data_IF_668584776983
#
_entry.id   IF_668584776983
#
_cell.length_a   1.000
_cell.length_b   1.000
_cell.length_c   1.000
_cell.angle_alpha   90.00
_cell.angle_beta   90.00
_cell.angle_gamma   90.00
#
_symmetry.space_group_name_H-M   'P 1'
#
loop_
_entity.id
_entity.type
_entity.pdbx_description
1 polymer ?
#
# COMPACT_ATOMS: atom_id res chain seq x y z
N UNK A 1 0.41 -20.91 -17.13
CA UNK A 1 0.04 -20.96 -16.04
C UNK A 1 -0.55 -19.46 -15.96
N UNK A 2 -1.14 -19.15 -15.34
CA UNK A 2 -2.13 -17.86 -15.91
C UNK A 2 -2.25 -17.38 -14.42
N UNK A 3 -1.04 -16.22 -13.76
CA UNK A 3 -1.47 -15.73 -12.58
C UNK A 3 -2.95 -14.79 -12.86
N UNK A 4 -3.58 -14.73 -11.48
CA UNK A 4 -4.71 -13.99 -11.18
C UNK A 4 -4.45 -12.40 -11.75
N UNK A 5 -6.12 -11.72 -12.17
CA UNK A 5 -5.57 -10.40 -12.46
C UNK A 5 -4.84 -9.62 -11.43
N UNK A 6 -5.16 -9.94 -9.95
CA UNK A 6 -5.01 -9.56 -8.66
C UNK A 6 -3.51 -9.65 -8.60
N UNK A 7 -2.99 -10.73 -8.60
CA UNK A 7 -1.34 -10.80 -8.73
C UNK A 7 -1.18 -10.26 -9.75
N UNK A 8 -1.03 -10.23 -11.66
CA UNK A 8 -0.45 -9.59 -12.15
C UNK A 8 -0.42 -7.72 -11.68
N UNK A 9 -1.47 -7.38 -11.42
CA UNK A 9 -1.67 -5.97 -11.03
C UNK A 9 -0.95 -5.16 -9.84
N UNK A 10 -0.38 -6.71 -8.52
CA UNK A 10 0.34 -5.95 -7.42
C UNK A 10 2.10 -6.59 -8.81
N UNK A 11 2.14 -7.46 -9.36
CA UNK A 11 3.44 -7.28 -9.85
C UNK A 11 3.43 -5.77 -10.64
N UNK A 12 2.90 -5.61 -11.18
CA UNK A 12 3.22 -4.38 -12.35
C UNK A 12 3.09 -3.06 -11.30
N UNK A 13 2.48 -2.99 -10.04
CA UNK A 13 2.74 -1.64 -9.98
C UNK A 13 4.00 -1.64 -9.01
N UNK A 14 4.75 -2.88 -8.54
CA UNK A 14 5.96 -2.82 -7.66
C UNK A 14 7.27 -2.73 -8.61
N UNK A 15 6.82 -2.92 -9.78
CA UNK A 15 8.00 -2.43 -10.85
C UNK A 15 8.00 -1.13 -10.83
N UNK A 16 7.07 -0.29 -10.61
CA UNK A 16 7.73 1.42 -10.54
C UNK A 16 8.27 1.62 -8.97
N UNK A 17 9.46 2.28 -9.98
CA UNK A 17 10.09 2.95 -8.62
C UNK A 17 9.25 4.26 -7.88
N UNK A 18 8.26 4.90 -7.96
CA UNK A 18 7.66 5.94 -7.01
C UNK A 18 6.73 5.03 -6.71
N UNK A 19 5.52 4.10 -6.92
CA UNK A 19 5.20 3.18 -6.41
C UNK A 19 5.75 2.28 -4.81
N UNK A 20 7.31 1.84 -5.13
CA UNK A 20 7.41 1.34 -4.39
C UNK A 20 8.00 2.46 -3.24
N UNK A 21 8.64 3.68 -3.50
CA UNK A 21 8.60 4.59 -2.59
C UNK A 21 7.51 5.14 -1.51
N UNK A 22 6.21 5.38 -2.35
CA UNK A 22 5.43 5.54 -1.72
C UNK A 22 4.74 4.73 -0.56
N UNK A 23 4.81 3.17 -0.95
CA UNK A 23 4.24 1.72 0.28
C UNK A 23 5.66 1.94 1.29
N UNK A 24 6.63 2.39 0.98
CA UNK A 24 7.73 2.77 1.97
C UNK A 24 7.32 3.81 2.95
N UNK A 25 7.20 4.92 2.55
CA UNK A 25 6.94 6.17 3.37
C UNK A 25 5.46 5.37 4.44
N UNK A 26 4.42 4.98 3.57
CA UNK A 26 3.38 4.54 3.68
C UNK A 26 3.42 3.65 4.92
N UNK A 27 4.23 2.82 4.99
CA UNK A 27 4.60 2.05 6.11
C UNK A 27 5.42 2.42 7.60
N UNK A 28 5.07 3.42 7.68
CA UNK A 28 5.86 4.49 8.57
C UNK A 28 4.83 5.25 9.21
N UNK A 29 3.63 5.89 8.47
CA UNK A 29 2.54 6.53 9.22
C UNK A 29 1.81 6.89 7.96
N UNK A 30 0.29 7.16 8.05
CA UNK A 30 -0.41 7.64 7.15
C UNK A 30 0.07 9.06 6.81
N UNK A 31 -0.49 9.26 5.50
CA UNK A 31 0.29 10.46 4.44
C UNK A 31 -0.48 10.77 3.60
N UNK A 32 -0.67 12.08 3.34
CA UNK A 32 -1.30 12.97 2.21
C UNK A 32 -0.53 12.75 0.60
N UNK A 33 -1.17 13.28 -0.48
CA UNK A 33 -0.93 12.64 -1.42
C UNK A 33 0.47 14.57 -1.56
N UNK A 34 0.40 15.28 -0.91
CA UNK A 34 1.19 16.80 -0.83
C UNK A 34 1.86 16.29 0.27
N UNK A 35 1.80 15.07 1.08
CA UNK A 35 3.60 14.74 2.32
C UNK A 35 4.14 13.92 1.64
N UNK A 36 3.28 12.95 0.36
CA UNK A 36 4.29 12.06 -0.47
C UNK A 36 4.60 12.78 -1.44
N UNK A 37 4.50 14.18 -2.21
CA UNK A 37 5.09 14.55 -2.72
C UNK A 37 6.60 14.86 -2.65
N UNK A 38 6.38 15.85 -1.59
CA UNK A 38 7.73 15.86 -0.83
C UNK A 38 8.58 15.06 -0.34
N UNK A 39 8.14 13.71 0.31
CA UNK A 39 8.93 12.97 0.42
C UNK A 39 9.96 12.19 -0.16
N UNK A 40 9.04 11.92 -1.64
CA UNK A 40 9.73 11.14 -2.57
C UNK A 40 10.04 11.67 -4.12
N UNK A 41 9.80 13.19 -3.61
CA UNK A 41 10.64 14.39 -4.99
C UNK A 41 9.50 13.31 -6.12
N UNK A 42 8.43 13.60 -5.83
CA UNK A 42 7.47 13.65 -7.85
C UNK A 42 6.55 14.61 -7.37
N UNK A 43 6.20 14.47 -8.40
CA UNK A 43 4.91 15.74 -9.18
C UNK A 43 3.62 15.18 -8.71
N UNK A 44 2.69 15.90 -8.61
CA UNK A 44 1.00 15.56 -8.07
C UNK A 44 0.42 14.84 -9.01
N UNK A 45 0.96 14.99 -9.93
CA UNK A 45 0.43 13.80 -10.79
C UNK A 45 0.61 12.65 -11.06
N UNK A 46 2.22 12.58 -10.78
CA UNK A 46 3.06 10.94 -10.50
C UNK A 46 1.97 10.26 -9.63
N UNK A 47 2.28 11.33 -8.27
CA UNK A 47 2.11 10.56 -6.93
C UNK A 47 0.51 9.80 -7.15
N UNK A 48 -0.67 11.19 -7.58
CA UNK A 48 -1.87 10.44 -7.97
C UNK A 48 -2.00 9.73 -8.98
N UNK A 49 -1.61 9.27 -9.88
CA UNK A 49 -1.05 8.21 -10.68
C UNK A 49 -0.89 6.53 -10.05
N UNK A 50 0.42 6.89 -8.83
CA UNK A 50 0.80 5.54 -8.37
C UNK A 50 -0.44 5.52 -7.08
N UNK A 51 -0.88 6.00 -6.80
CA UNK A 51 -1.49 6.04 -5.63
C UNK A 51 -2.58 5.13 -6.60
N UNK A 52 -3.24 5.85 -6.98
CA UNK A 52 -4.54 4.78 -7.98
C UNK A 52 -4.50 3.75 -8.24
N UNK A 53 -2.67 3.50 -9.11
CA UNK A 53 -2.80 2.15 -9.17
C UNK A 53 -2.39 1.24 -8.11
N UNK A 54 -2.17 1.83 -6.77
CA UNK A 54 -2.04 0.93 -5.93
C UNK A 54 -2.82 0.49 -5.20
N UNK A 55 -4.20 1.70 -4.96
CA UNK A 55 -5.43 1.52 -4.43
C UNK A 55 -6.29 0.60 -5.79
N UNK A 56 -5.80 0.49 -6.58
CA UNK A 56 -6.79 -0.65 -7.94
C UNK A 56 -6.05 -2.07 -7.21
N UNK A 57 -4.87 -2.65 -6.92
CA UNK A 57 -4.02 -3.54 -6.55
C UNK A 57 -4.37 -3.74 -4.87
N UNK A 58 -4.97 -2.99 -4.35
CA UNK A 58 -5.57 -3.04 -3.01
C UNK A 58 -4.26 -2.95 -2.17
N UNK A 59 -3.02 -2.46 -2.34
CA UNK A 59 -1.96 -2.20 -1.73
C UNK A 59 -1.84 -0.79 -0.61
N UNK A 60 -3.06 0.22 -0.93
CA UNK A 60 -3.14 1.32 -0.28
C UNK A 60 -4.64 1.22 -0.06
N UNK A 61 -5.11 1.86 1.03
CA UNK A 61 -6.65 2.32 1.44
C UNK A 61 -6.43 3.95 1.98
N UNK A 62 -7.43 4.59 1.28
CA UNK A 62 -7.57 5.79 1.57
C UNK A 62 -8.46 6.40 3.01
N UNK A 63 -7.86 7.20 3.23
CA UNK A 63 -9.10 7.94 4.69
C UNK A 63 -9.26 9.04 4.42
N UNK A 64 -10.51 9.69 4.69
CA UNK A 64 -11.17 11.09 5.05
C UNK A 64 -10.65 11.47 6.15
N UNK A 65 -9.83 12.85 6.34
CA UNK A 65 -9.74 13.45 7.19
C UNK A 65 -9.72 14.84 7.22
N UNK A 66 -10.31 15.13 8.54
CA UNK A 66 -10.76 16.94 8.16
C UNK A 66 -9.57 17.66 8.99
N UNK A 67 -9.28 18.82 8.24
CA UNK A 67 -8.49 19.40 9.07
C UNK A 67 -9.20 20.38 10.07
N UNK A 68 -8.13 21.46 11.01
CA UNK A 68 -9.05 22.01 11.94
C UNK A 68 -9.41 23.60 11.23
N UNK A 69 -9.52 23.51 10.45
CA UNK A 69 -9.86 24.86 9.22
C UNK A 69 -11.18 24.28 9.20
N UNK A 70 -11.49 22.77 8.81
CA UNK A 70 -12.45 22.28 7.99
C UNK A 70 -12.28 22.05 6.85
N UNK A 71 -11.51 21.80 6.48
CA UNK A 71 -11.43 21.27 5.12
C UNK A 71 -11.03 19.76 5.11
N UNK A 72 -11.36 19.28 3.79
CA UNK A 72 -11.58 17.70 4.08
C UNK A 72 -9.66 17.18 3.15
N UNK A 73 -9.29 16.37 3.44
CA UNK A 73 -8.15 15.86 2.66
C UNK A 73 -7.95 14.36 2.98
N UNK A 74 -7.14 14.01 1.81
CA UNK A 74 -7.14 12.39 1.81
C UNK A 74 -5.90 12.07 2.47
N UNK A 75 -5.93 10.84 3.59
CA UNK A 75 -4.73 10.11 3.69
C UNK A 75 -4.73 8.85 3.38
N UNK A 76 -3.51 8.68 3.11
CA UNK A 76 -3.02 7.30 2.69
C UNK A 76 -2.65 6.19 3.41
N UNK A 77 -2.79 4.58 3.88
CA UNK A 77 -1.93 3.82 4.42
C UNK A 77 -1.67 2.99 3.55
N UNK A 78 -0.48 1.95 4.00
CA UNK A 78 -0.36 0.87 3.43
C UNK A 78 -1.00 -0.14 3.87
N UNK A 79 -1.68 -0.98 2.99
CA UNK A 79 -2.60 -2.23 3.64
C UNK A 79 -1.75 -3.42 3.30
N UNK A 80 -0.60 -3.40 2.84
CA UNK A 80 0.44 -5.02 2.55
C UNK A 80 1.33 -4.69 3.44
N UNK A 81 2.10 -5.94 3.48
CA UNK A 81 3.59 -5.84 5.24
C UNK A 81 4.45 -6.43 3.66
N UNK A 82 3.77 -7.81 2.88
CA UNK A 82 4.61 -8.57 2.37
C UNK A 82 3.86 -9.05 0.79
N UNK A 83 4.91 -8.66 -0.23
CA UNK A 83 4.66 -9.08 -1.26
C UNK A 83 5.54 -10.64 -1.55
N UNK A 84 5.14 -12.05 -1.60
CA UNK A 84 6.15 -12.96 -1.69
C UNK A 84 5.59 -13.75 -3.25
N UNK A 85 6.88 -13.85 -3.81
CA UNK A 85 6.67 -14.50 -4.83
C UNK A 85 7.37 -15.77 -5.07
N UNK A 86 6.88 -16.63 -5.40
CA UNK A 86 7.09 -17.85 -5.17
C UNK A 86 7.30 -18.54 -6.94
N UNK A 87 8.21 -19.11 -6.88
CA UNK A 87 8.76 -20.08 -8.15
C UNK A 87 8.66 -21.37 -8.33
N UNK A 88 8.01 -22.24 -8.34
CA UNK A 88 7.69 -23.74 -7.79
C UNK A 88 6.60 -24.63 -8.93
N UNK A 89 7.15 -25.95 -8.93
CA UNK A 89 6.22 -26.83 -9.83
C UNK A 89 5.83 -26.23 -11.21
N UNK A 90 6.72 -25.71 -11.67
CA UNK A 90 6.58 -24.90 -13.38
C UNK A 90 5.70 -23.33 -13.16
N UNK A 91 5.03 -23.34 -11.88
CA UNK A 91 4.06 -22.04 -11.79
C UNK A 91 4.90 -20.66 -11.14
N UNK A 92 4.17 -19.48 -11.37
CA UNK A 92 4.98 -18.37 -10.12
C UNK A 92 3.49 -18.20 -9.80
N UNK A 93 3.86 -18.13 -7.90
CA UNK A 93 2.68 -17.50 -7.29
C UNK A 93 2.87 -16.17 -6.54
N UNK A 94 1.99 -15.38 -6.61
CA UNK A 94 2.15 -14.16 -5.61
C UNK A 94 1.13 -14.63 -4.42
N UNK A 95 2.11 -14.13 -3.29
CA UNK A 95 1.06 -14.30 -2.09
C UNK A 95 1.24 -12.80 -1.23
N UNK A 96 0.15 -12.01 -0.73
CA UNK A 96 0.48 -10.78 -0.47
C UNK A 96 -0.27 -10.96 1.14
N UNK A 97 0.15 -10.65 2.21
CA UNK A 97 0.22 -10.35 3.11
C UNK A 97 0.05 -8.93 3.47
N UNK A 98 -1.64 -8.84 4.08
CA UNK A 98 -2.05 -7.44 4.00
C UNK A 98 -2.09 -7.39 5.62
N UNK A 99 -1.63 -5.77 6.22
CA UNK A 99 -2.00 -5.65 7.22
C UNK A 99 -2.69 -5.14 7.86
N UNK A 100 -3.31 -5.70 9.24
CA UNK A 100 -4.61 -4.95 9.71
C UNK A 100 -4.76 -3.16 9.76
N UNK A 101 -5.53 -2.76 9.51
CA UNK A 101 -6.07 -1.08 9.23
C UNK A 101 -6.17 -1.11 10.77
N UNK A 102 -6.52 -1.87 11.45
CA UNK A 102 -7.68 -1.86 12.35
C UNK A 102 -6.82 -1.67 13.50
N UNK A 103 -6.44 -0.66 14.71
CA UNK A 103 -5.68 -0.83 15.67
C UNK A 103 -5.57 -1.92 17.05
N UNK A 104 -7.09 -2.09 17.34
CA UNK A 104 -7.53 -3.42 17.35
C UNK A 104 -7.16 -4.93 17.10
N UNK A 105 -7.59 -4.73 15.78
CA UNK A 105 -6.73 -5.84 14.83
C UNK A 105 -5.34 -6.19 15.15
N UNK A 106 -4.17 -4.98 14.82
CA UNK A 106 -2.71 -5.18 15.49
C UNK A 106 -2.50 -5.78 16.69
N UNK A 107 -3.48 -5.19 17.27
CA UNK A 107 -2.94 -5.14 18.84
C UNK A 107 -2.92 -7.17 19.10
N UNK A 108 -4.71 -7.77 18.72
CA UNK A 108 -4.52 -8.87 18.69
C UNK A 108 -3.20 -9.59 18.00
N UNK A 109 -3.09 -9.30 16.59
CA UNK A 109 -1.88 -10.08 16.45
C UNK A 109 -0.55 -9.69 16.96
N UNK A 110 -0.37 -8.97 17.43
CA UNK A 110 0.72 -8.86 18.59
C UNK A 110 0.59 -9.86 19.93
N UNK A 111 -0.85 -10.02 20.55
CA UNK A 111 -0.79 -10.45 21.48
C UNK A 111 -0.72 -12.29 20.92
N UNK A 112 -1.14 -12.40 19.87
CA UNK A 112 -1.04 -13.94 19.46
C UNK A 112 0.39 -14.45 18.67
N UNK A 113 1.16 -12.69 18.07
CA UNK A 113 2.96 -13.58 18.17
C UNK A 113 3.71 -13.56 19.79
N UNK A 114 3.14 -13.46 20.41
CA UNK A 114 3.36 -13.96 22.12
C UNK A 114 3.28 -14.83 22.34
N UNK A 115 2.63 -15.31 22.13
CA UNK A 115 1.96 -16.72 22.79
C UNK A 115 2.77 -17.95 22.39
#
# INVERSE_FOLDING_TARGET
MCMDEDEDAVLAVLDDEYARAILAHLTIEPMSADELCAACDMSDATAYRRLNRLQEAELVAEQQELDPDGHHYKRYTATVETVTVTFADGSCEVAVTRSATDPADRFTDLFEGLS
#
